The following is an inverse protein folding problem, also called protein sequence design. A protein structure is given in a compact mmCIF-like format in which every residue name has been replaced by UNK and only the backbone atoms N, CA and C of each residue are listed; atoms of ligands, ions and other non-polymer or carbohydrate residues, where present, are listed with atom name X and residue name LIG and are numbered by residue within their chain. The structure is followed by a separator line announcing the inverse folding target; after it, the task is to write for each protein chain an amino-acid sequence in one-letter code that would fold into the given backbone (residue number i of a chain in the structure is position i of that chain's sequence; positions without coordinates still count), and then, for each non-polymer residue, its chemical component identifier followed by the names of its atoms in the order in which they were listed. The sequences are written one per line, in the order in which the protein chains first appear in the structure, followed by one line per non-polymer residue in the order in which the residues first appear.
data_IF_456307195344
#
_entry.id   IF_456307195344
#
_cell.length_a   1.000
_cell.length_b   1.000
_cell.length_c   1.000
_cell.angle_alpha   90.00
_cell.angle_beta   90.00
_cell.angle_gamma   90.00
#
_symmetry.space_group_name_H-M   'P 1'
#
loop_
_entity.id
_entity.type
_entity.pdbx_description
1 polymer ?
#
# COMPACT_ATOMS: atom_id res chain seq x y z
N UNK A 1 10.36 34.50 13.17
CA UNK A 1 10.55 34.03 13.83
C UNK A 1 9.30 32.65 14.36
N UNK A 2 8.71 32.94 13.86
CA UNK A 2 7.40 32.08 13.99
C UNK A 2 7.81 30.63 13.61
N UNK A 3 8.55 30.07 12.49
CA UNK A 3 8.61 28.96 11.96
C UNK A 3 9.94 28.17 12.89
N UNK A 4 10.38 28.79 13.81
CA UNK A 4 11.89 28.63 14.29
C UNK A 4 11.55 27.22 15.93
N UNK A 5 10.62 27.62 16.03
CA UNK A 5 10.26 26.02 16.77
C UNK A 5 9.84 24.65 15.91
N UNK A 6 9.09 25.13 15.03
CA UNK A 6 8.85 24.13 13.79
C UNK A 6 9.60 23.44 12.90
N UNK A 7 11.18 24.04 13.05
CA UNK A 7 12.27 24.02 12.34
C UNK A 7 13.00 22.90 13.49
N UNK A 8 13.10 23.22 14.47
CA UNK A 8 13.69 22.41 15.51
C UNK A 8 13.25 21.18 15.69
N UNK A 9 11.92 21.24 16.35
CA UNK A 9 11.23 20.02 16.07
C UNK A 9 11.15 18.93 14.89
N UNK A 10 11.65 19.45 13.53
CA UNK A 10 11.99 19.05 12.15
C UNK A 10 13.70 18.68 12.57
N UNK A 11 14.03 19.38 12.35
CA UNK A 11 15.94 18.97 12.62
C UNK A 11 15.86 18.12 13.80
N UNK A 12 15.44 18.02 14.66
CA UNK A 12 15.26 17.23 15.94
C UNK A 12 14.86 15.55 15.62
N UNK A 13 13.61 15.34 15.10
CA UNK A 13 12.97 14.32 14.76
C UNK A 13 12.64 13.58 13.42
N UNK A 14 13.37 14.48 13.22
CA UNK A 14 13.32 14.20 11.23
C UNK A 14 14.64 14.16 10.65
N UNK A 15 15.40 15.24 10.55
CA UNK A 15 16.81 15.48 9.81
C UNK A 15 18.05 14.68 10.56
N UNK A 16 17.77 14.97 12.14
CA UNK A 16 18.50 14.41 12.61
C UNK A 16 18.83 12.37 12.43
N UNK A 17 17.59 11.99 12.76
CA UNK A 17 17.86 10.53 12.58
C UNK A 17 17.41 10.08 11.01
N UNK A 18 17.35 10.71 10.18
CA UNK A 18 17.38 10.71 8.43
C UNK A 18 19.17 10.62 8.26
N UNK A 19 19.66 11.31 8.86
CA UNK A 19 21.36 11.56 8.56
C UNK A 19 22.03 10.45 8.94
N UNK A 20 21.67 9.89 10.75
CA UNK A 20 22.15 9.07 11.50
C UNK A 20 22.11 8.02 10.41
N UNK A 21 20.79 7.28 10.15
CA UNK A 21 20.70 6.24 9.04
C UNK A 21 21.58 6.04 8.33
N UNK A 22 21.98 7.11 7.15
CA UNK A 22 22.25 7.94 6.16
C UNK A 22 24.34 7.10 6.65
N UNK A 23 24.43 7.69 7.93
CA UNK A 23 25.70 7.42 8.12
C UNK A 23 26.38 6.24 8.06
N UNK A 24 25.11 5.66 9.13
CA UNK A 24 25.14 4.40 9.68
C UNK A 24 25.29 3.45 8.29
N UNK A 25 24.52 3.57 7.65
CA UNK A 25 24.60 2.69 6.43
C UNK A 25 26.09 2.15 6.22
N UNK A 26 27.03 2.64 6.22
CA UNK A 26 28.66 3.02 5.57
C UNK A 26 29.28 2.08 6.87
N UNK A 27 28.66 1.39 8.01
CA UNK A 27 29.01 1.27 9.04
C UNK A 27 28.72 -0.34 9.65
N UNK A 28 29.32 -1.11 9.95
CA UNK A 28 28.84 -2.59 10.84
C UNK A 28 29.24 -2.10 12.47
N UNK A 29 28.01 -2.92 12.92
CA UNK A 29 27.60 -2.80 14.35
C UNK A 29 27.58 -4.14 14.87
N UNK A 30 28.60 -4.63 15.39
CA UNK A 30 28.76 -5.89 15.53
C UNK A 30 28.79 -6.02 16.97
N UNK A 31 27.73 -7.20 17.61
CA UNK A 31 27.33 -6.68 18.99
C UNK A 31 27.88 -6.72 20.17
N UNK A 32 29.59 -7.48 19.62
CA UNK A 32 30.74 -7.31 20.69
C UNK A 32 32.12 -6.53 20.27
N UNK A 33 32.17 -5.74 19.82
CA UNK A 33 33.16 -4.93 18.89
C UNK A 33 32.57 -3.35 18.65
N UNK A 34 33.51 -2.79 18.84
CA UNK A 34 33.10 -1.47 18.33
C UNK A 34 32.62 -1.24 16.53
N UNK A 35 32.12 -0.21 16.33
CA UNK A 35 31.71 0.05 15.19
C UNK A 35 32.60 0.01 13.53
N UNK A 36 32.76 -0.49 12.82
CA UNK A 36 33.62 -0.15 12.00
C UNK A 36 33.48 0.18 10.71
N UNK A 37 33.95 1.17 9.96
CA UNK A 37 33.36 1.77 8.88
C UNK A 37 33.82 0.72 7.21
N UNK A 38 32.84 0.54 6.50
CA UNK A 38 32.93 -0.77 6.07
C UNK A 38 32.47 -0.12 4.24
N UNK A 39 32.98 1.03 3.90
CA UNK A 39 32.69 2.06 3.08
C UNK A 39 31.39 0.95 2.19
N UNK A 40 30.96 0.88 1.09
CA UNK A 40 30.12 -0.05 0.54
C UNK A 40 29.75 -1.27 0.56
N UNK A 41 30.77 -1.81 1.17
CA UNK A 41 30.37 -3.21 1.94
C UNK A 41 29.19 -3.94 1.98
N UNK A 42 28.20 -3.10 3.09
CA UNK A 42 26.71 -3.28 2.65
C UNK A 42 26.15 -3.25 1.79
N UNK A 43 26.30 -2.23 1.01
CA UNK A 43 25.57 -2.01 -0.18
C UNK A 43 26.00 -3.41 -1.09
N UNK A 44 27.32 -3.66 -1.66
CA UNK A 44 27.63 -4.77 -2.31
C UNK A 44 27.14 -5.90 -1.71
N UNK A 45 26.79 -6.24 -0.38
CA UNK A 45 26.20 -7.14 0.08
C UNK A 45 24.89 -7.47 -0.14
N UNK A 46 23.94 -6.23 -0.21
CA UNK A 46 22.53 -5.85 -0.39
C UNK A 46 22.62 -6.44 -2.12
N UNK A 47 23.52 -6.17 -3.05
CA UNK A 47 22.78 -6.24 -4.23
C UNK A 47 22.99 -8.04 -4.71
N UNK A 48 23.91 -8.90 -4.01
CA UNK A 48 23.70 -10.00 -3.80
C UNK A 48 22.76 -10.76 -2.89
N UNK A 49 22.11 -10.36 -2.19
CA UNK A 49 20.95 -11.25 -1.25
C UNK A 49 19.82 -11.50 -2.21
N UNK A 50 19.65 -12.55 -1.87
CA UNK A 50 18.34 -13.06 -2.84
C UNK A 50 17.29 -12.50 -1.70
N UNK A 51 16.98 -12.63 -0.60
CA UNK A 51 16.02 -12.28 0.30
C UNK A 51 15.59 -10.90 0.20
N UNK A 52 16.38 -9.54 -0.17
CA UNK A 52 16.23 -8.34 -0.45
C UNK A 52 15.54 -8.53 -2.06
N UNK A 53 16.01 -9.01 -3.04
CA UNK A 53 15.40 -9.33 -4.06
C UNK A 53 13.70 -10.19 -4.11
N UNK A 54 13.49 -10.78 -3.10
CA UNK A 54 12.20 -11.79 -2.62
C UNK A 54 11.35 -10.48 -2.17
N UNK A 55 11.54 -9.74 -1.46
CA UNK A 55 11.19 -8.88 -0.73
C UNK A 55 11.04 -7.48 -1.84
N UNK A 56 11.32 -7.20 -2.33
CA UNK A 56 11.33 -6.36 -3.63
C UNK A 56 10.22 -6.82 -4.25
N UNK A 57 10.74 -7.66 -4.88
CA UNK A 57 9.59 -8.67 -5.77
C UNK A 57 7.80 -8.44 -5.08
N UNK A 58 7.78 -8.77 -3.45
CA UNK A 58 6.54 -9.03 -2.70
C UNK A 58 6.36 -7.31 -2.63
N UNK A 59 7.09 -6.46 -2.65
CA UNK A 59 6.61 -5.23 -2.31
C UNK A 59 5.83 -4.68 -4.05
N UNK A 60 6.50 -5.37 -4.82
CA UNK A 60 6.00 -5.13 -5.77
C UNK A 60 4.12 -5.95 -5.84
N UNK A 61 4.55 -6.96 -5.72
CA UNK A 61 2.32 -7.37 -5.27
C UNK A 61 2.14 -6.85 -4.80
N UNK A 62 2.24 -6.26 -3.51
CA UNK A 62 1.69 -5.56 -2.69
C UNK A 62 1.24 -3.85 -3.20
N UNK A 63 2.10 -2.92 -3.94
CA UNK A 63 1.83 -2.30 -4.71
C UNK A 63 0.67 -2.51 -5.59
N UNK A 64 0.61 -3.68 -6.39
CA UNK A 64 -0.74 -4.35 -7.31
C UNK A 64 -2.24 -3.96 -6.43
N UNK A 65 -1.61 -4.86 -5.02
CA UNK A 65 -3.10 -5.30 -4.29
C UNK A 65 -3.54 -3.90 -3.79
N UNK A 66 -2.46 -2.90 -2.89
CA UNK A 66 -2.91 -1.60 -2.03
C UNK A 66 -3.06 -0.97 -3.17
N UNK A 67 -2.79 -0.58 -4.16
CA UNK A 67 -2.78 0.35 -4.93
C UNK A 67 -3.47 0.22 -6.52
N UNK A 68 -3.37 -0.59 -7.12
CA UNK A 68 -3.92 -0.84 -8.30
C UNK A 68 -5.43 -1.10 -7.96
N UNK A 69 -5.40 -2.15 -7.61
CA UNK A 69 -6.82 -3.04 -7.41
C UNK A 69 -7.85 -1.88 -6.53
N UNK A 70 -7.79 -1.20 -5.69
CA UNK A 70 -8.41 -0.75 -4.81
C UNK A 70 -8.85 1.02 -5.48
N UNK A 71 -7.79 1.44 -6.48
CA UNK A 71 -7.64 2.42 -7.25
C UNK A 71 -8.72 2.35 -8.01
N UNK A 72 -8.53 1.50 -8.88
CA UNK A 72 -9.68 1.11 -9.85
C UNK A 72 -10.84 0.78 -9.22
N UNK A 73 -11.25 -0.33 -8.00
CA UNK A 73 -12.39 -0.28 -7.63
C UNK A 73 -12.80 0.65 -6.94
N UNK A 74 -12.50 1.48 -6.65
CA UNK A 74 -12.76 2.50 -5.93
C UNK A 74 -13.43 3.48 -6.56
N UNK A 75 -12.79 4.08 -7.81
CA UNK A 75 -13.24 4.47 -9.02
C UNK A 75 -14.40 3.83 -9.63
N UNK A 76 -14.43 2.75 -9.79
CA UNK A 76 -15.88 2.12 -10.46
C UNK A 76 -17.09 2.27 -9.53
N UNK A 77 -16.52 2.12 -8.32
CA UNK A 77 -17.89 2.59 -6.97
C UNK A 77 -18.40 3.63 -7.42
N UNK A 78 -17.28 4.64 -7.22
CA UNK A 78 -17.47 6.21 -6.96
C UNK A 78 -18.27 6.74 -8.15
N UNK A 79 -18.02 5.59 -9.61
CA UNK A 79 -19.14 6.18 -10.56
C UNK A 79 -20.07 5.03 -10.77
N UNK A 80 -20.46 4.31 -10.53
CA UNK A 80 -21.90 3.35 -10.37
C UNK A 80 -22.61 4.24 -8.64
N UNK A 81 -22.10 4.71 -7.95
CA UNK A 81 -23.39 5.91 -7.15
C UNK A 81 -23.24 7.13 -7.22
N UNK A 82 -22.28 7.80 -8.36
CA UNK A 82 -22.64 8.52 -8.82
C UNK A 82 -23.99 8.94 -9.69
N UNK A 83 -23.95 7.50 -10.42
CA UNK A 83 -25.12 7.60 -11.69
C UNK A 83 -26.65 7.06 -11.25
N UNK A 84 -26.18 6.21 -9.85
CA UNK A 84 -27.82 4.84 -9.70
C UNK A 84 -28.63 6.16 -8.75
N UNK A 85 -27.75 6.54 -7.41
CA UNK A 85 -28.65 7.55 -6.65
C UNK A 85 -27.78 8.38 -5.64
N UNK A 86 -28.15 9.53 -5.73
CA UNK A 86 -26.86 10.65 -4.93
C UNK A 86 -27.65 9.98 -3.72
N UNK A 87 -29.24 10.00 -2.90
CA UNK A 87 -29.64 9.79 -1.17
C UNK A 87 -28.99 8.49 -0.91
N UNK A 88 -28.70 7.47 -1.80
CA UNK A 88 -28.23 6.45 -1.21
C UNK A 88 -26.93 6.37 -0.66
N UNK A 89 -25.99 7.36 -1.07
CA UNK A 89 -24.62 7.72 -1.48
C UNK A 89 -23.93 7.66 0.18
N UNK A 90 -24.59 8.75 0.92
CA UNK A 90 -23.99 8.69 2.25
C UNK A 90 -24.28 7.30 3.25
N UNK A 91 -24.92 6.72 3.59
CA UNK A 91 -24.75 5.16 3.94
C UNK A 91 -23.61 4.11 3.71
N UNK A 92 -23.70 3.90 2.36
CA UNK A 92 -22.90 3.36 1.72
C UNK A 92 -21.11 4.29 1.75
N UNK A 93 -21.19 5.43 1.65
CA UNK A 93 -20.15 6.04 1.64
C UNK A 93 -19.32 6.09 2.91
N UNK A 94 -19.85 5.85 3.97
CA UNK A 94 -19.90 5.79 5.88
C UNK A 94 -19.00 4.16 6.08
N UNK A 95 -19.78 3.35 5.12
CA UNK A 95 -19.65 1.76 5.91
C UNK A 95 -18.67 1.01 4.50
N UNK A 96 -18.21 1.59 3.77
CA UNK A 96 -17.42 1.50 2.64
C UNK A 96 -16.09 1.78 3.41
N UNK A 97 -15.76 3.18 3.88
CA UNK A 97 -14.53 3.62 4.57
C UNK A 97 -14.29 3.32 5.80
N UNK A 98 -15.59 2.59 6.62
CA UNK A 98 -15.12 2.02 7.65
C UNK A 98 -13.86 1.47 7.55
N UNK A 99 -13.81 0.62 7.27
CA UNK A 99 -12.56 -0.85 7.35
C UNK A 99 -11.25 0.31 6.85
N UNK A 100 -11.00 1.51 6.73
CA UNK A 100 -10.20 2.23 6.58
C UNK A 100 -9.90 3.10 8.17
N UNK A 101 -10.71 3.14 8.47
CA UNK A 101 -10.57 3.60 10.29
C UNK A 101 -10.18 2.59 11.32
N UNK A 102 -10.46 1.46 11.08
CA UNK A 102 -9.75 0.19 11.82
C UNK A 102 -8.06 0.39 11.78
N UNK A 103 -7.64 0.05 13.05
CA UNK A 103 -6.60 0.08 13.41
C UNK A 103 -5.60 -1.55 12.20
N UNK A 104 -4.87 -1.08 11.50
CA UNK A 104 -4.37 -2.62 10.51
C UNK A 104 -3.70 -3.89 11.48
N UNK A 105 -3.59 -3.67 12.39
CA UNK A 105 -3.02 -4.55 13.28
C UNK A 105 -4.54 -5.51 14.16
N UNK A 106 -5.74 -4.94 14.23
CA UNK A 106 -6.61 -5.03 14.40
C UNK A 106 -7.41 -5.84 13.20
N UNK A 107 -7.45 -5.33 11.55
CA UNK A 107 -8.15 -5.76 10.36
C UNK A 107 -6.97 -7.34 10.46
N UNK A 108 -5.57 -7.40 10.74
CA UNK A 108 -4.82 -8.33 10.50
C UNK A 108 -5.37 -9.60 11.48
N UNK A 109 -5.85 -9.03 12.68
CA UNK A 109 -5.99 -10.57 13.76
C UNK A 109 -7.38 -10.66 12.98
N UNK A 110 -8.12 -10.19 12.59
CA UNK A 110 -10.00 -10.62 12.48
C UNK A 110 -9.48 -11.03 10.64
N UNK A 111 -8.64 -10.88 9.79
CA UNK A 111 -8.45 -11.63 8.51
C UNK A 111 -7.35 -13.27 8.51
N UNK A 112 -7.09 -13.07 9.81
CA UNK A 112 -6.45 -14.26 10.85
C UNK A 112 -7.50 -15.51 11.15
N UNK A 113 -7.95 -14.97 11.20
CA UNK A 113 -9.57 -16.03 11.89
C UNK A 113 -10.79 -16.09 10.69
N UNK A 114 -10.68 -15.23 9.37
CA UNK A 114 -11.75 -15.42 8.37
C UNK A 114 -10.87 -16.72 7.31
N UNK A 115 -9.59 -16.66 7.66
CA UNK A 115 -8.43 -17.00 6.75
C UNK A 115 -8.22 -18.55 7.64
N UNK A 116 -8.93 -18.80 8.66
CA UNK A 116 -8.48 -20.17 9.82
C UNK A 116 -8.80 -21.51 8.73
N UNK A 117 -8.09 -22.56 8.32
CA UNK A 117 -8.39 -23.62 7.89
C UNK A 117 -9.13 -24.03 8.50
N UNK A 118 -9.60 -24.39 9.59
CA UNK A 118 -10.21 -25.27 10.39
C UNK A 118 -11.80 -24.81 10.41
N UNK A 119 -11.98 -23.22 11.15
CA UNK A 119 -13.12 -22.73 11.70
C UNK A 119 -13.12 -21.34 10.76
N UNK A 120 -12.55 -21.24 9.68
CA UNK A 120 -12.78 -19.76 9.32
C UNK A 120 -13.69 -19.82 8.07
N UNK A 121 -14.45 -18.53 8.26
CA UNK A 121 -15.90 -18.28 7.34
C UNK A 121 -15.22 -18.00 5.46
N UNK A 122 -14.15 -17.93 5.38
CA UNK A 122 -14.05 -18.06 3.81
C UNK A 122 -14.34 -19.55 3.29
N UNK A 123 -13.49 -20.54 3.97
CA UNK A 123 -13.57 -21.94 3.42
C UNK A 123 -15.23 -22.44 3.46
N UNK A 124 -15.62 -22.19 4.60
CA UNK A 124 -16.94 -22.46 4.71
C UNK A 124 -17.89 -21.60 3.36
N UNK A 125 -17.63 -20.68 3.22
CA UNK A 125 -18.43 -19.61 1.92
C UNK A 125 -18.26 -20.81 0.54
N UNK A 126 -16.63 -21.13 0.57
CA UNK A 126 -16.30 -21.78 -0.49
C UNK A 126 -16.98 -23.04 -1.10
N UNK A 127 -17.01 -23.59 -0.08
CA UNK A 127 -17.75 -25.03 0.46
C UNK A 127 -19.16 -25.04 0.09
N UNK A 128 -19.96 -23.96 0.48
CA UNK A 128 -21.08 -24.06 0.30
C UNK A 128 -21.35 -23.75 -1.09
N UNK A 129 -20.72 -22.84 -1.73
CA UNK A 129 -20.37 -22.40 -3.18
C UNK A 129 -20.18 -23.85 -3.97
N UNK A 130 -20.11 -25.18 -3.89
CA UNK A 130 -19.77 -26.35 -4.68
C UNK A 130 -18.00 -26.18 -4.87
N UNK A 131 -17.36 -25.04 -4.35
CA UNK A 131 -16.09 -25.73 -4.01
C UNK A 131 -15.56 -26.83 -2.94
N UNK A 132 -14.59 -27.62 -3.66
CA UNK A 132 -13.83 -28.62 -2.28
C UNK A 132 -12.48 -28.03 -2.17
N UNK A 133 -13.17 -26.94 -0.56
CA UNK A 133 -11.76 -26.28 -0.61
C UNK A 133 -11.78 -26.56 1.12
N UNK A 134 -12.04 -27.84 1.71
CA UNK A 134 -12.15 -28.36 3.11
C UNK A 134 -10.56 -28.25 3.27
N UNK A 135 -10.33 -26.81 4.27
CA UNK A 135 -8.87 -27.07 5.17
C UNK A 135 -8.03 -26.14 4.34
N UNK A 136 -8.12 -25.33 3.08
CA UNK A 136 -7.31 -24.55 2.64
C UNK A 136 -6.27 -23.67 3.48
N UNK A 137 -5.40 -23.39 3.62
CA UNK A 137 -4.49 -23.14 4.67
C UNK A 137 -4.07 -21.39 3.63
N UNK A 138 -4.78 -21.12 3.80
CA UNK A 138 -4.45 -19.50 3.17
C UNK A 138 -3.11 -18.53 3.21
N UNK A 139 -3.07 -18.67 4.24
CA UNK A 139 -1.94 -18.10 4.87
C UNK A 139 -0.91 -18.84 5.33
N UNK A 140 -1.06 -20.31 5.48
CA UNK A 140 0.10 -21.05 5.44
C UNK A 140 0.60 -21.87 4.36
N UNK A 141 0.14 -21.24 3.09
CA UNK A 141 1.31 -21.95 2.08
C UNK A 141 1.79 -21.04 1.21
N UNK A 142 3.19 -21.19 0.75
CA UNK A 142 3.87 -20.45 0.35
C UNK A 142 3.31 -19.64 -1.02
N UNK A 143 2.23 -20.21 -1.82
CA UNK A 143 1.77 -19.74 -3.00
C UNK A 143 0.58 -18.99 -2.84
N UNK A 144 -0.02 -19.18 -1.71
CA UNK A 144 -1.57 -18.38 -1.05
C UNK A 144 -1.30 -16.88 -0.13
N UNK A 145 -0.23 -17.03 0.40
CA UNK A 145 -0.03 -16.25 1.63
C UNK A 145 -0.03 -14.58 1.35
N UNK A 146 1.30 -14.43 0.38
CA UNK A 146 1.06 -13.16 -0.18
C UNK A 146 -0.15 -12.37 -0.70
N UNK A 147 -0.76 -13.12 -1.33
CA UNK A 147 -2.13 -12.88 -2.13
C UNK A 147 -3.43 -13.16 -1.09
N UNK A 148 -3.43 -13.85 -0.24
CA UNK A 148 -4.45 -13.20 0.61
C UNK A 148 -4.77 -12.14 2.35
N UNK A 149 -2.53 -11.52 1.89
CA UNK A 149 -2.47 -10.68 2.67
C UNK A 149 -3.09 -9.35 1.89
N UNK A 150 -2.61 -9.74 0.44
CA UNK A 150 -3.21 -8.72 -0.70
C UNK A 150 -4.37 -8.29 -0.49
N UNK A 151 -5.38 -9.23 -0.43
CA UNK A 151 -6.55 -9.14 -1.10
C UNK A 151 -7.50 -8.20 0.58
N UNK A 152 -6.62 -8.76 1.78
CA UNK A 152 -7.02 -7.86 2.98
C UNK A 152 -6.51 -6.35 2.74
N UNK A 153 -5.84 -6.03 2.16
CA UNK A 153 -5.03 -4.91 1.96
C UNK A 153 -6.18 -3.80 0.67
N UNK A 154 -6.57 -4.94 -0.08
CA UNK A 154 -7.61 -4.16 -1.11
C UNK A 154 -8.37 -3.79 -0.28
N UNK A 155 -9.57 -4.68 0.72
CA UNK A 155 -10.63 -4.12 1.73
C UNK A 155 -10.24 -3.32 2.51
N UNK A 156 -9.03 -2.87 3.06
CA UNK A 156 -8.64 -1.85 3.65
C UNK A 156 -8.71 -0.66 2.71
N UNK A 157 -8.29 -0.56 1.68
CA UNK A 157 -7.85 0.52 0.76
C UNK A 157 -8.77 1.30 -0.39
N UNK A 158 -10.14 0.31 -0.68
CA UNK A 158 -11.03 0.51 -1.12
C UNK A 158 -12.31 1.80 -1.34
N UNK A 159 -12.51 1.86 -0.12
CA UNK A 159 -13.32 2.88 0.61
C UNK A 159 -12.76 4.15 0.69
N UNK A 160 -11.30 4.23 0.93
CA UNK A 160 -10.57 5.54 0.97
C UNK A 160 -10.78 6.08 -0.57
N UNK A 161 -10.12 5.02 -1.71
CA UNK A 161 -10.46 5.49 -2.90
C UNK A 161 -11.37 6.11 -3.44
N UNK A 162 -13.05 5.06 -3.03
CA UNK A 162 -14.13 5.56 -3.63
C UNK A 162 -14.45 6.62 -3.13
N UNK A 163 -14.50 7.29 -1.51
CA UNK A 163 -14.61 8.61 -0.91
C UNK A 163 -14.15 10.12 -1.76
N UNK A 164 -12.87 9.60 -2.19
CA UNK A 164 -11.97 10.76 -2.49
C UNK A 164 -12.28 11.34 -4.48
N UNK A 165 -12.44 10.06 -4.91
CA UNK A 165 -13.50 10.20 -6.27
C UNK A 165 -14.41 10.64 -6.42
N UNK A 166 -15.80 10.35 -5.63
CA UNK A 166 -16.87 10.83 -5.05
C UNK A 166 -16.99 12.36 -4.63
N UNK A 167 -16.01 13.06 -4.12
CA UNK A 167 -15.76 14.19 -3.85
C UNK A 167 -15.39 15.09 -5.11
N UNK A 168 -14.50 14.04 -5.87
CA UNK A 168 -14.04 14.92 -7.61
C UNK A 168 -14.96 14.66 -8.13
N UNK A 169 -16.20 13.76 -8.36
CA UNK A 169 -17.37 13.60 -9.02
C UNK A 169 -18.30 14.83 -8.65
N UNK A 170 -18.69 15.54 -7.43
CA UNK A 170 -19.43 16.01 -6.78
C UNK A 170 -18.85 17.73 -7.23
N UNK A 171 -17.84 17.90 -7.92
CA UNK A 171 -17.15 19.32 -8.75
C UNK A 171 -17.41 19.26 -9.90
N UNK A 172 -17.22 17.94 -10.51
CA UNK A 172 -17.90 18.12 -11.95
C UNK A 172 -19.06 18.71 -12.45
N UNK A 173 -19.04 20.16 -13.43
CA UNK A 173 -20.93 20.67 -13.23
C UNK A 173 -22.00 19.33 -13.89
N UNK A 174 -23.00 19.39 -13.89
CA UNK A 174 -24.05 18.86 -13.99
C UNK A 174 -24.12 18.93 -15.74
N UNK A 175 -23.94 20.10 -16.25
CA UNK A 175 -24.42 20.87 -17.87
C UNK A 175 -23.63 19.84 -18.54
N UNK A 176 -22.38 19.64 -18.22
CA UNK A 176 -21.60 18.53 -18.70
C UNK A 176 -22.50 17.37 -19.47
N UNK A 177 -22.83 16.31 -18.41
CA UNK A 177 -23.54 15.17 -18.42
C UNK A 177 -24.60 15.09 -19.20
N UNK A 178 -25.57 16.82 -19.13
CA UNK A 178 -26.78 16.93 -19.70
C UNK A 178 -26.65 17.25 -21.20
N UNK A 179 -25.65 17.86 -21.34
CA UNK A 179 -25.25 18.39 -23.05
C UNK A 179 -24.82 16.94 -23.52
N UNK A 180 -23.91 16.48 -23.15
CA UNK A 180 -23.65 15.08 -23.85
C UNK A 180 -25.01 14.28 -23.44
N UNK A 181 -25.78 13.93 -22.57
CA UNK A 181 -26.99 13.26 -22.96
C UNK A 181 -27.45 13.81 -24.38
N UNK A 182 -27.71 14.76 -24.66
CA UNK A 182 -28.59 15.48 -25.37
C UNK A 182 -27.64 15.10 -26.77
N UNK A 183 -26.61 15.00 -26.64
CA UNK A 183 -25.57 14.70 -27.91
C UNK A 183 -25.47 13.17 -28.33
N UNK A 184 -26.46 12.33 -27.56
CA UNK A 184 -26.38 10.71 -27.36
C UNK A 184 -25.29 9.86 -27.01
N UNK A 185 -24.59 10.94 -25.88
CA UNK A 185 -23.46 10.09 -25.64
C UNK A 185 -24.38 8.93 -24.17
N UNK A 186 -23.79 8.03 -24.14
CA UNK A 186 -24.02 6.38 -23.83
C UNK A 186 -22.92 6.72 -22.59
N UNK A 187 -23.06 5.52 -21.51
CA UNK A 187 -22.77 5.89 -20.31
C UNK A 187 -20.66 5.75 -20.58
N UNK A 188 -20.35 4.55 -21.47
CA UNK A 188 -18.80 4.74 -21.55
C UNK A 188 -18.56 6.13 -22.07
N UNK A 189 -18.98 6.61 -23.24
CA UNK A 189 -18.66 7.91 -23.56
C UNK A 189 -18.34 9.36 -22.68
N UNK A 190 -19.31 9.28 -21.42
CA UNK A 190 -19.59 9.93 -20.75
C UNK A 190 -18.36 9.49 -19.39
N UNK A 191 -17.73 8.82 -19.27
CA UNK A 191 -17.11 8.11 -18.78
C UNK A 191 -15.68 8.26 -18.76
N UNK A 192 -15.36 7.93 -20.30
CA UNK A 192 -14.03 8.39 -21.02
C UNK A 192 -13.45 9.34 -21.11
N UNK A 193 -14.83 10.50 -21.70
CA UNK A 193 -14.48 11.99 -22.02
C UNK A 193 -15.38 12.99 -20.85
N UNK A 194 -15.57 12.88 -19.99
CA UNK A 194 -16.25 13.80 -19.19
C UNK A 194 -15.37 13.44 -17.36
N UNK A 195 -16.18 12.15 -17.51
CA UNK A 195 -15.54 12.08 -15.53
C UNK A 195 -13.91 11.40 -15.65
N UNK A 196 -13.41 10.99 -16.24
CA UNK A 196 -12.14 10.19 -16.18
C UNK A 196 -11.37 11.35 -16.41
N UNK A 197 -11.43 12.22 -17.64
CA UNK A 197 -10.36 13.45 -17.20
C UNK A 197 -10.24 14.44 -16.42
N UNK A 198 -12.04 14.77 -15.87
CA UNK A 198 -12.11 15.79 -14.44
C UNK A 198 -11.81 14.83 -13.39
N UNK A 199 -11.26 14.15 -13.34
CA UNK A 199 -10.76 13.30 -11.91
C UNK A 199 -9.33 13.11 -11.87
N UNK A 200 -8.54 13.90 -12.87
CA UNK A 200 -7.19 13.55 -13.18
C UNK A 200 -6.84 13.83 -11.59
N UNK A 201 -6.82 14.89 -11.12
CA UNK A 201 -6.45 15.18 -9.82
C UNK A 201 -6.91 14.17 -8.86
N UNK A 202 -7.69 13.98 -8.70
CA UNK A 202 -8.16 13.27 -7.70
C UNK A 202 -7.81 11.52 -7.69
N UNK A 203 -7.10 11.15 -9.24
CA UNK A 203 -6.68 10.12 -9.04
C UNK A 203 -5.00 10.11 -9.02
N UNK A 204 -4.59 11.02 -8.93
CA UNK A 204 -3.07 11.43 -8.96
C UNK A 204 -3.03 11.36 -7.25
N UNK A 205 -3.81 12.02 -6.54
CA UNK A 205 -3.87 11.59 -4.80
C UNK A 205 -4.48 10.27 -4.30
N UNK A 206 -5.01 10.08 -5.25
CA UNK A 206 -5.10 8.11 -4.56
C UNK A 206 -3.99 7.72 -4.89
N UNK A 207 -3.83 7.50 -6.13
CA UNK A 207 -3.15 6.77 -6.23
C UNK A 207 -1.20 6.88 -5.67
N UNK A 208 -1.30 8.48 -5.43
CA UNK A 208 -0.06 8.56 -4.97
C UNK A 208 0.22 8.05 -3.13
N UNK A 209 -1.24 8.48 -2.64
CA UNK A 209 -1.17 8.32 -1.34
C UNK A 209 -1.07 6.32 -1.14
N UNK A 210 -1.82 5.51 -1.67
CA UNK A 210 -1.92 4.40 -1.74
C UNK A 210 -0.77 3.88 -2.41
N UNK A 211 0.33 4.36 -3.27
CA UNK A 211 1.23 3.58 -3.51
C UNK A 211 2.58 3.96 -2.15
N UNK A 212 2.39 5.11 -1.62
CA UNK A 212 3.47 5.72 0.03
C UNK A 212 2.55 4.27 0.87
N UNK A 213 1.24 3.95 1.13
CA UNK A 213 0.76 3.15 1.88
C UNK A 213 1.31 1.69 1.62
N UNK A 214 1.46 1.22 -0.12
CA UNK A 214 2.10 -0.33 -0.04
C UNK A 214 3.55 -0.43 -0.14
N UNK A 215 4.29 0.71 -0.21
CA UNK A 215 5.38 1.14 -0.03
C UNK A 215 6.11 0.49 1.94
N UNK A 216 4.94 1.26 2.20
CA UNK A 216 5.12 1.43 3.90
C UNK A 216 5.08 0.05 4.54
N UNK A 217 4.00 -1.22 3.96
CA UNK A 217 3.17 -1.88 4.56
C UNK A 217 4.18 -3.45 5.46
N UNK A 218 4.30 -3.12 6.43
CA UNK A 218 4.16 -4.04 7.97
C UNK A 218 3.45 -4.70 8.36
N UNK A 219 2.16 -3.63 8.91
CA UNK A 219 1.68 -4.30 10.14
C UNK A 219 0.95 -5.47 9.76
N UNK A 220 0.23 -5.68 8.29
CA UNK A 220 -0.75 -6.67 8.15
C UNK A 220 0.35 -7.72 7.46
N UNK A 221 1.40 -7.65 7.44
CA UNK A 221 2.65 -8.94 6.75
C UNK A 221 3.01 -9.41 8.44
N UNK A 222 3.39 -8.45 9.19
CA UNK A 222 3.98 -8.20 10.97
C UNK A 222 2.65 -9.84 11.79
N UNK A 223 1.51 -9.04 11.48
CA UNK A 223 0.37 -9.78 11.98
C UNK A 223 0.22 -10.81 11.84
N UNK A 224 -0.57 -10.91 10.31
CA UNK A 224 -0.69 -11.85 9.58
C UNK A 224 0.18 -13.09 9.00
N UNK A 225 1.03 -12.95 9.14
CA UNK A 225 2.37 -14.33 8.52
C UNK A 225 3.95 -13.77 8.89
N UNK A 226 4.32 -12.55 9.79
CA UNK A 226 5.82 -12.57 9.88
C UNK A 226 6.42 -12.87 9.12
N UNK A 227 5.90 -12.47 7.77
CA UNK A 227 7.28 -13.17 6.61
C UNK A 227 6.89 -13.79 6.36
N UNK A 228 6.11 -15.31 6.97
CA UNK A 228 6.14 -16.73 6.03
C UNK A 228 4.93 -16.67 5.51
N UNK A 229 4.98 -18.49 5.07
CA UNK A 229 6.09 -19.33 5.18
C UNK A 229 6.76 -19.30 4.03
N UNK A 230 8.17 -19.82 4.93
CA UNK A 230 9.49 -19.63 4.42
C UNK A 230 9.89 -18.30 3.41
N UNK A 231 9.51 -16.99 4.25
CA UNK A 231 10.04 -15.92 3.73
C UNK A 231 8.79 -14.86 2.74
N UNK A 232 7.89 -16.39 1.83
CA UNK A 232 7.30 -15.91 0.93
C UNK A 232 6.24 -14.46 0.96
N UNK A 233 6.04 -14.05 1.95
CA UNK A 233 5.71 -12.92 2.17
C UNK A 233 6.37 -11.76 2.74
N UNK A 234 7.67 -11.90 2.94
CA UNK A 234 8.79 -11.26 3.25
C UNK A 234 8.62 -9.71 2.61
N UNK A 235 8.66 -8.80 3.10
CA UNK A 235 8.49 -7.29 1.93
C UNK A 235 9.51 -6.17 2.89
N UNK A 236 10.26 -5.29 2.14
CA UNK A 236 11.57 -4.32 2.08
C UNK A 236 11.11 -4.02 3.76
N UNK A 237 10.05 -3.67 4.51
CA UNK A 237 9.73 -3.15 5.84
C UNK A 237 10.23 -3.57 6.67
N UNK A 238 9.82 -5.06 6.49
CA UNK A 238 10.11 -6.20 7.69
C UNK A 238 11.49 -6.96 7.07
N UNK A 239 11.53 -6.81 6.54
CA UNK A 239 13.27 -7.25 6.27
C UNK A 239 14.37 -6.20 6.80
N UNK A 240 14.12 -5.07 6.88
CA UNK A 240 14.90 -3.92 7.28
C UNK A 240 14.44 -3.91 8.89
N UNK A 241 13.15 -4.20 9.47
CA UNK A 241 13.36 -4.44 10.43
C UNK A 241 13.82 -5.76 11.38
N UNK A 242 13.58 -6.64 10.51
CA UNK A 242 14.38 -8.21 11.59
C UNK A 242 16.07 -7.87 11.03
N UNK A 243 16.63 -7.15 10.63
CA UNK A 243 17.97 -6.61 10.22
C UNK A 243 18.72 -6.06 11.66
N UNK A 244 17.54 -4.51 11.43
CA UNK A 244 17.95 -3.94 12.29
C UNK A 244 17.81 -4.30 13.89
N UNK A 245 17.04 -5.03 14.48
CA UNK A 245 16.68 -5.71 15.73
C UNK A 245 16.62 -6.75 16.22
N UNK A 246 16.22 -7.82 15.10
CA UNK A 246 16.28 -9.24 15.43
C UNK A 246 17.49 -9.73 14.92
N UNK A 247 18.66 -9.28 13.94
CA UNK A 247 19.73 -9.55 13.68
C UNK A 247 21.19 -8.85 13.88
N UNK A 248 20.82 -7.66 14.62
CA UNK A 248 21.98 -6.74 15.00
C UNK A 248 22.54 -5.81 13.67
N UNK A 249 22.15 -5.80 12.83
CA UNK A 249 22.47 -4.98 11.63
C UNK A 249 22.21 -4.21 11.40
N UNK A 250 22.55 -3.32 11.63
CA UNK A 250 21.51 -1.92 11.91
C UNK A 250 22.24 -1.31 10.57
N UNK A 251 23.69 -1.26 10.22
CA UNK A 251 24.40 -0.55 9.25
C UNK A 251 23.69 -1.23 7.46
N UNK A 252 24.10 -2.64 8.13
CA UNK A 252 23.13 -3.11 6.68
C UNK A 252 21.44 -2.91 6.56
N UNK A 253 20.90 -3.19 7.53
CA UNK A 253 19.33 -2.57 7.34
C UNK A 253 19.22 -0.63 6.62
N UNK A 254 19.82 -0.38 7.18
CA UNK A 254 20.34 1.20 7.21
C UNK A 254 20.19 1.11 5.33
N UNK A 255 21.13 0.39 4.64
CA UNK A 255 21.98 0.20 3.18
C UNK A 255 20.58 0.02 2.56
N UNK A 256 19.74 -1.18 3.20
CA UNK A 256 18.21 -1.79 2.40
C UNK A 256 17.08 -0.66 2.37
N UNK A 257 16.91 0.29 3.60
CA UNK A 257 16.12 1.19 3.90
C UNK A 257 16.28 2.27 2.45
N UNK A 258 18.02 3.00 2.75
CA UNK A 258 18.16 4.00 1.39
C UNK A 258 18.10 3.43 -0.06
N UNK A 259 18.19 2.60 -0.30
CA UNK A 259 17.97 1.91 -2.11
C UNK A 259 16.49 2.39 -1.68
N UNK A 260 15.86 1.09 -1.03
CA UNK A 260 14.37 1.32 -1.15
C UNK A 260 13.53 2.47 -0.91
N UNK A 261 14.10 3.73 -0.48
CA UNK A 261 13.23 5.27 -0.42
C UNK A 261 14.23 5.81 -1.14
N UNK A 262 15.07 5.91 -2.23
CA UNK A 262 15.67 5.94 -3.23
C UNK A 262 14.85 5.43 -4.31
N UNK A 263 14.83 4.01 -4.71
CA UNK A 263 14.18 3.54 -5.79
C UNK A 263 12.84 4.06 -5.76
N UNK A 264 11.82 4.00 -4.67
CA UNK A 264 10.37 4.48 -4.31
C UNK A 264 10.25 6.17 -5.08
N UNK A 265 11.43 7.22 -4.07
CA UNK A 265 11.38 8.11 -5.08
C UNK A 265 11.63 8.35 -5.82
N UNK A 266 12.22 7.68 -6.99
CA UNK A 266 12.28 7.83 -8.64
C UNK A 266 11.04 7.68 -9.37
N UNK A 267 10.63 6.36 -8.27
CA UNK A 267 9.27 5.76 -9.02
C UNK A 267 7.94 7.25 -9.21
N UNK A 268 7.81 7.48 -7.99
CA UNK A 268 6.66 8.90 -7.45
C UNK A 268 7.51 9.79 -8.44
N UNK A 269 8.29 10.10 -8.45
CA UNK A 269 8.67 11.75 -9.49
C UNK A 269 8.76 11.23 -10.93
N UNK A 270 8.69 9.99 -11.56
CA UNK A 270 8.22 9.77 -12.85
C UNK A 270 7.22 9.49 -12.94
N UNK A 271 6.47 9.55 -12.23
CA UNK A 271 4.90 9.41 -12.06
C UNK A 271 4.23 10.47 -12.37
N UNK A 272 4.78 12.05 -11.33
CA UNK A 272 4.47 12.97 -10.92
C UNK A 272 5.08 14.08 -12.02
N UNK A 273 6.08 13.90 -12.64
CA UNK A 273 6.48 14.59 -13.65
C UNK A 273 5.58 13.95 -15.00
N UNK A 274 5.37 12.91 -15.47
CA UNK A 274 4.77 12.83 -16.65
C UNK A 274 3.71 13.28 -16.74
N UNK A 275 2.90 13.80 -15.53
CA UNK A 275 1.64 14.50 -15.79
C UNK A 275 1.82 16.10 -15.44
N UNK A 276 2.83 16.45 -15.45
CA UNK A 276 2.87 18.21 -15.20
C UNK A 276 3.11 18.76 -16.56
N UNK A 277 3.54 17.86 -17.50
CA UNK A 277 3.39 18.15 -19.22
C UNK A 277 1.92 18.05 -20.06
N UNK A 278 1.01 17.19 -19.18
CA UNK A 278 -0.13 17.01 -20.18
C UNK A 278 -1.06 18.12 -19.72
#
# INVERSE_FOLDING_TARGET
MYLLPALVIYICFFIIPVTKTFISSFFTFPTTSERTFVWFANYAELLKDELFWLSLKNNGIMIFYMMVVPGIFGLILATVFEISNPKAGKIFEVSFFMPQILSLVVVGVIWKWIYNPVFGILNRLLVLAGFDNSGQAWLGSTKTAIHAVGFTGIWVNYGFAMVIFLAGYKRIPKSFFEAAALDGAGFWRKFFYISLPSLRGEISVVFTYLFIQALKTFDLIYVMTKGGPGNATSVISLYVFKNAFQYDRLGYAASILLIFITLGSFLINKVIKKRSYE
#
